data_IF_598858293671
#
_entry.id   IF_598858293671
#
_cell.length_a   1.000
_cell.length_b   1.000
_cell.length_c   1.000
_cell.angle_alpha   90.00
_cell.angle_beta   90.00
_cell.angle_gamma   90.00
#
_symmetry.space_group_name_H-M   'P 1'
#
loop_
_entity.id
_entity.type
_entity.pdbx_description
1 polymer ?
#
# COMPACT_ATOMS: atom_id res chain seq x y z
N UNK A 1 2.98 -1.03 -3.70
CA UNK A 1 3.91 -0.17 -3.36
C UNK A 1 4.85 -1.27 -2.62
N UNK A 2 5.89 -1.65 -2.95
CA UNK A 2 6.60 -2.63 -2.22
C UNK A 2 7.91 -2.89 -2.84
N UNK A 3 9.24 -2.85 -1.82
CA UNK A 3 10.56 -3.33 -2.57
C UNK A 3 10.96 -4.35 -3.35
N UNK A 4 9.87 -5.44 -2.78
CA UNK A 4 9.96 -7.14 -3.41
C UNK A 4 9.29 -6.93 -4.56
N UNK A 5 10.18 -7.28 -5.70
CA UNK A 5 9.17 -7.92 -6.56
C UNK A 5 8.29 -9.04 -6.90
N UNK A 6 8.45 -10.37 -6.01
CA UNK A 6 7.87 -11.15 -5.97
C UNK A 6 6.33 -10.92 -5.14
N UNK A 7 6.72 -10.06 -3.96
CA UNK A 7 4.82 -9.43 -3.68
C UNK A 7 4.38 -8.55 -4.58
N UNK A 8 4.86 -7.78 -5.23
CA UNK A 8 3.81 -7.05 -5.98
C UNK A 8 3.58 -7.62 -7.35
N UNK A 9 3.87 -8.49 -7.66
CA UNK A 9 3.40 -9.79 -8.70
C UNK A 9 2.81 -10.46 -8.19
N UNK A 10 2.81 -10.83 -6.93
CA UNK A 10 1.18 -12.04 -6.38
C UNK A 10 0.42 -11.30 -6.31
N UNK A 11 0.42 -10.01 -5.79
CA UNK A 11 -0.87 -8.95 -5.31
C UNK A 11 -1.41 -8.69 -6.96
N UNK A 12 -0.47 -8.20 -7.39
CA UNK A 12 -0.65 -8.21 -8.70
C UNK A 12 -1.92 -9.10 -9.49
N UNK A 13 -1.59 -10.60 -9.65
CA UNK A 13 -1.99 -11.61 -10.01
C UNK A 13 -3.25 -11.65 -9.23
N UNK A 14 -2.92 -11.88 -7.84
CA UNK A 14 -4.50 -12.05 -7.08
C UNK A 14 -5.36 -10.97 -7.00
N UNK A 15 -5.09 -9.73 -7.46
CA UNK A 15 -6.17 -8.40 -7.27
C UNK A 15 -6.52 -8.29 -8.86
N UNK A 16 -5.97 -8.97 -9.50
CA UNK A 16 -6.43 -8.55 -11.33
C UNK A 16 -7.63 -9.81 -11.51
N UNK A 17 -7.67 -10.83 -10.79
CA UNK A 17 -8.46 -12.13 -10.88
C UNK A 17 -10.24 -11.15 -10.74
N UNK A 18 -10.13 -10.00 -9.66
CA UNK A 18 -11.28 -9.65 -8.70
C UNK A 18 -11.76 -8.88 -10.08
N UNK A 19 -13.40 -8.95 -10.44
CA UNK A 19 -14.22 -8.13 -11.19
C UNK A 19 -14.02 -7.08 -11.01
N UNK A 20 -13.98 -5.99 -9.31
CA UNK A 20 -14.15 -5.06 -9.47
C UNK A 20 -12.88 -4.11 -9.00
N UNK A 21 -11.65 -5.08 -9.28
CA UNK A 21 -10.54 -4.63 -8.57
C UNK A 21 -9.76 -4.27 -9.90
N UNK A 22 -8.61 -3.44 -10.31
CA UNK A 22 -7.52 -3.27 -11.12
C UNK A 22 -6.66 -2.91 -10.60
N UNK A 23 -5.31 -3.36 -10.84
CA UNK A 23 -3.97 -2.87 -10.49
C UNK A 23 -3.43 -2.15 -11.38
N UNK A 24 -3.58 -0.30 -11.70
CA UNK A 24 -3.10 0.26 -12.46
C UNK A 24 -1.68 0.46 -12.48
N UNK A 25 -1.02 0.30 -11.76
CA UNK A 25 0.21 0.54 -11.33
C UNK A 25 0.90 -0.39 -10.25
N UNK A 26 2.16 -0.31 -10.58
CA UNK A 26 3.32 -1.03 -9.20
C UNK A 26 4.27 -0.53 -9.42
N UNK A 27 4.81 0.03 -7.65
CA UNK A 27 5.89 0.87 -7.45
C UNK A 27 6.80 0.26 -6.94
N UNK A 28 8.40 0.36 -6.70
CA UNK A 28 9.34 -0.44 -5.91
C UNK A 28 10.00 1.10 -4.87
N UNK A 29 9.91 1.78 -5.04
CA UNK A 29 9.99 2.69 -4.44
C UNK A 29 9.08 4.69 -4.46
N UNK A 30 9.65 5.34 -3.39
CA UNK A 30 8.67 6.37 -3.39
C UNK A 30 8.43 7.29 -4.27
N UNK A 31 9.08 7.51 -5.34
CA UNK A 31 9.20 8.51 -6.33
C UNK A 31 8.67 7.62 -7.23
N UNK A 32 8.62 6.28 -7.63
CA UNK A 32 8.19 5.69 -8.63
C UNK A 32 6.62 5.72 -8.35
N UNK A 33 5.87 5.55 -6.80
CA UNK A 33 5.10 5.52 -6.27
C UNK A 33 4.18 7.03 -6.17
N UNK A 34 4.96 8.33 -6.30
CA UNK A 34 4.11 9.26 -6.53
C UNK A 34 3.95 9.56 -8.08
N UNK A 35 5.19 9.38 -8.67
CA UNK A 35 4.46 9.60 -10.38
C UNK A 35 3.63 8.50 -10.42
N UNK A 36 3.57 7.37 -9.87
CA UNK A 36 2.49 7.01 -10.61
C UNK A 36 0.95 6.92 -9.75
N UNK A 37 0.98 7.92 -8.90
CA UNK A 37 -0.14 8.36 -8.39
C UNK A 37 -0.56 9.41 -9.39
N UNK A 38 0.27 10.35 -9.81
CA UNK A 38 0.34 11.45 -10.58
C UNK A 38 -0.29 10.93 -11.84
N UNK A 39 0.05 9.71 -12.50
CA UNK A 39 -0.58 9.39 -13.65
C UNK A 39 -1.63 8.88 -13.65
N UNK A 40 -1.72 8.04 -12.41
CA UNK A 40 -2.97 6.90 -12.66
C UNK A 40 -4.20 7.70 -11.68
N UNK A 41 -3.79 8.47 -10.60
CA UNK A 41 -4.89 8.44 -9.73
C UNK A 41 -5.90 7.34 -9.06
N UNK A 42 -5.26 6.33 -8.45
CA UNK A 42 -5.75 5.41 -8.19
C UNK A 42 -7.05 5.30 -6.90
N UNK A 43 -7.77 4.71 -6.45
CA UNK A 43 -8.46 5.01 -5.41
C UNK A 43 -8.31 4.81 -4.32
N UNK A 44 -7.37 2.97 -4.51
CA UNK A 44 -6.47 3.15 -3.14
C UNK A 44 -5.44 2.57 -3.27
N UNK A 45 -4.35 2.84 -2.24
CA UNK A 45 -2.75 2.21 -2.50
C UNK A 45 -2.06 1.28 -1.53
N UNK A 46 -1.97 0.11 -1.94
CA UNK A 46 -1.56 -0.67 -0.78
C UNK A 46 0.16 -0.58 -0.64
N UNK A 47 0.09 -0.24 0.57
CA UNK A 47 1.94 0.46 0.72
C UNK A 47 2.47 -0.74 1.53
N UNK A 48 3.62 -1.01 1.68
CA UNK A 48 4.59 -1.98 2.59
C UNK A 48 4.83 -1.04 3.64
N UNK A 49 5.33 -1.38 4.66
CA UNK A 49 5.35 -0.45 5.83
C UNK A 49 6.83 -0.49 6.07
N UNK A 50 7.74 -1.48 5.09
CA UNK A 50 9.32 -1.33 5.56
C UNK A 50 9.92 -1.33 3.80
N UNK A 51 10.63 -0.51 3.39
CA UNK A 51 11.03 0.20 2.73
C UNK A 51 12.47 0.60 2.73
N UNK A 52 13.35 0.29 1.91
CA UNK A 52 14.97 0.23 1.81
C UNK A 52 15.27 1.78 2.09
N UNK A 53 15.19 2.64 1.36
CA UNK A 53 15.34 4.08 1.30
C UNK A 53 14.71 4.94 2.46
N UNK A 54 13.39 4.99 2.74
CA UNK A 54 12.06 5.66 3.35
C UNK A 54 11.04 4.41 3.90
N UNK A 55 10.68 4.83 4.98
CA UNK A 55 9.62 4.09 5.50
C UNK A 55 7.91 4.30 4.51
N UNK A 56 7.29 3.25 5.21
CA UNK A 56 6.07 3.52 4.40
C UNK A 56 5.80 4.23 4.96
N UNK A 57 5.49 4.66 6.22
CA UNK A 57 5.00 6.09 6.71
C UNK A 57 5.52 6.70 6.18
N UNK A 58 6.87 6.92 6.12
CA UNK A 58 7.11 8.85 5.27
C UNK A 58 6.69 8.47 3.74
N UNK A 59 6.44 7.45 3.18
CA UNK A 59 5.86 7.48 1.52
C UNK A 59 4.12 7.52 1.65
N UNK A 60 3.25 7.28 2.78
CA UNK A 60 2.31 7.57 2.98
C UNK A 60 1.86 9.46 3.44
N UNK A 61 2.90 9.56 3.93
CA UNK A 61 2.83 10.96 4.13
C UNK A 61 3.54 12.20 3.35
N UNK A 62 4.07 11.63 2.27
CA UNK A 62 4.69 12.34 1.10
C UNK A 62 3.57 12.21 -0.08
N UNK A 63 2.59 11.14 -0.23
CA UNK A 63 1.50 10.84 -1.04
C UNK A 63 0.73 11.57 -0.24
N UNK A 64 0.01 11.41 1.00
CA UNK A 64 -1.04 12.81 1.61
C UNK A 64 -1.02 13.84 1.35
N UNK A 65 0.34 14.60 1.11
CA UNK A 65 0.98 15.78 1.29
C UNK A 65 0.30 16.20 -0.46
N UNK A 66 0.34 15.99 -0.79
CA UNK A 66 0.05 16.31 -2.77
C UNK A 66 -1.59 15.39 -2.71
N UNK A 67 -1.71 14.41 -2.61
CA UNK A 67 -3.34 13.43 -2.03
C UNK A 67 -3.89 14.09 -0.84
N UNK A 68 -4.70 14.55 -0.30
CA UNK A 68 -4.94 14.54 0.56
C UNK A 68 -6.24 13.42 1.11
N UNK A 69 -6.96 13.21 0.13
CA UNK A 69 -8.09 12.12 0.33
C UNK A 69 -7.77 10.99 -0.41
N UNK A 70 -6.19 10.60 -0.80
CA UNK A 70 -6.08 9.31 -0.69
C UNK A 70 -6.25 8.46 0.11
N UNK A 71 -6.39 6.75 -0.30
CA UNK A 71 -6.83 5.67 0.44
C UNK A 71 -6.02 4.69 0.72
N UNK A 72 -4.89 4.87 1.58
CA UNK A 72 -3.78 4.27 1.86
C UNK A 72 -3.60 2.89 2.57
N UNK A 73 -4.20 1.64 2.01
CA UNK A 73 -3.65 0.43 3.26
C UNK A 73 -2.51 0.02 3.59
N UNK A 74 -2.14 0.18 4.93
CA UNK A 74 -0.59 -0.50 4.91
C UNK A 74 -0.42 -1.87 5.03
N UNK A 75 0.91 -2.76 4.57
CA UNK A 75 1.39 -3.92 4.37
C UNK A 75 2.54 -4.30 5.21
N UNK A 76 2.42 -5.10 6.15
CA UNK A 76 3.50 -5.52 7.00
C UNK A 76 3.39 -7.47 7.21
N UNK A 77 4.98 -7.97 7.62
CA UNK A 77 4.98 -8.69 7.68
C UNK A 77 5.21 -8.77 9.50
N UNK A 78 4.72 -7.31 10.05
CA UNK A 78 4.60 -7.68 11.72
C UNK A 78 3.05 -6.67 11.64
N UNK A 79 3.18 -7.20 13.01
CA UNK A 79 2.07 -6.77 14.18
C UNK A 79 2.50 -5.83 15.20
N UNK A 80 3.49 -5.32 15.33
CA UNK A 80 3.74 -4.39 16.69
C UNK A 80 2.56 -3.19 16.68
N UNK A 81 2.17 -3.38 17.82
CA UNK A 81 1.34 -1.80 18.21
C UNK A 81 1.76 -0.67 17.67
N UNK A 82 3.37 -0.86 18.06
CA UNK A 82 3.66 0.94 17.63
C UNK A 82 3.70 1.41 16.34
N UNK A 83 4.42 0.07 15.58
CA UNK A 83 4.62 0.13 13.90
C UNK A 83 2.98 0.19 13.30
N UNK A 84 1.61 -0.64 13.88
CA UNK A 84 0.73 -0.10 13.20
C UNK A 84 0.20 1.18 13.80
N UNK A 85 -0.14 1.58 15.30
CA UNK A 85 0.46 3.01 15.67
C UNK A 85 0.78 4.00 14.46
N UNK A 86 1.51 4.37 14.65
CA UNK A 86 2.89 5.34 13.74
C UNK A 86 1.90 5.06 12.05
N UNK A 87 1.30 3.74 11.80
CA UNK A 87 1.05 3.86 10.28
C UNK A 87 -0.59 4.57 10.19
N UNK A 88 -1.21 4.49 11.33
CA UNK A 88 -2.60 5.19 11.93
C UNK A 88 -2.48 6.67 12.02
N UNK A 89 -1.27 7.48 12.79
CA UNK A 89 -1.11 8.56 12.04
C UNK A 89 -0.44 9.50 11.87
N UNK A 90 0.09 8.79 10.61
CA UNK A 90 0.73 9.24 9.16
C UNK A 90 -0.72 9.55 8.57
N UNK A 91 -1.96 9.00 8.61
CA UNK A 91 -2.97 9.20 7.66
C UNK A 91 -3.70 7.85 6.93
N UNK A 92 -2.77 6.45 6.99
CA UNK A 92 -3.23 5.47 7.04
C UNK A 92 -4.64 5.10 6.87
N UNK A 93 -5.46 4.50 6.20
CA UNK A 93 -6.89 3.81 6.95
C UNK A 93 -6.79 3.03 7.09
N UNK A 94 -5.58 2.06 6.61
CA UNK A 94 -5.81 0.34 7.20
C UNK A 94 -4.34 -0.05 7.93
N UNK A 95 -4.39 -1.32 7.85
CA UNK A 95 -3.17 -1.80 8.40
C UNK A 95 -3.60 -3.37 7.96
N UNK A 96 -2.87 -4.13 7.40
CA UNK A 96 -2.82 -5.66 7.27
C UNK A 96 -1.65 -6.54 7.56
N UNK A 97 -1.88 -7.86 7.50
CA UNK A 97 -0.35 -8.23 7.57
C UNK A 97 -0.53 -9.03 6.05
N UNK A 98 0.97 -9.14 5.62
CA UNK A 98 1.19 -10.13 4.30
C UNK A 98 0.91 -11.39 4.67
N UNK A 99 0.61 -12.28 5.53
CA UNK A 99 0.53 -13.34 6.29
C UNK A 99 -1.14 -13.25 6.25
N UNK A 100 -1.80 -12.67 6.18
CA UNK A 100 -2.98 -12.44 6.00
C UNK A 100 -3.59 -13.19 4.82
N UNK A 101 -4.86 -14.15 5.26
CA UNK A 101 -5.40 -15.22 4.14
C UNK A 101 -6.09 -13.63 2.89
N UNK A 102 -6.31 -14.30 1.94
CA UNK A 102 -6.38 -13.99 0.37
C UNK A 102 -8.08 -13.03 0.65
N UNK A 103 -9.22 -13.93 1.45
CA UNK A 103 -10.56 -12.95 2.00
C UNK A 103 -10.34 -11.82 2.61
N UNK A 104 -9.44 -11.94 3.84
CA UNK A 104 -8.89 -10.90 4.54
C UNK A 104 -8.45 -9.96 3.65
N UNK A 105 -7.93 -10.05 2.91
CA UNK A 105 -6.98 -8.52 2.04
C UNK A 105 -7.94 -8.59 1.03
N UNK A 106 -8.80 -8.79 0.26
CA UNK A 106 -9.88 -8.55 -0.38
C UNK A 106 -10.73 -7.67 0.51
N UNK A 107 -11.24 -8.06 1.77
CA UNK A 107 -12.28 -7.29 2.39
C UNK A 107 -11.88 -5.97 2.75
N UNK A 108 -10.13 -5.86 3.46
CA UNK A 108 -9.90 -4.57 3.47
C UNK A 108 -9.82 -3.64 2.62
N UNK A 109 -9.85 -4.18 1.44
CA UNK A 109 -9.72 -3.09 0.23
C UNK A 109 -10.70 -2.76 -0.58
N UNK A 110 -12.19 -3.71 0.18
CA UNK A 110 -13.27 -2.87 -0.16
C UNK A 110 -13.90 -2.31 0.91
#
# INVERSE_FOLDING_TARGET
MDDHFMVRMGLSASLNVEPDMEVVAEAANCEAALAACRQHHPTLIIMDVRLPEKSGAETTAAILKEFPDANILMLSTHSGEEEVFRSLQVGARGYILKSAMREELLRALR
#
